data_IF_878929802003
#
_entry.id   IF_878929802003
#
_cell.length_a   1.000
_cell.length_b   1.000
_cell.length_c   1.000
_cell.angle_alpha   90.00
_cell.angle_beta   90.00
_cell.angle_gamma   90.00
#
_symmetry.space_group_name_H-M   'P 1'
#
loop_
_entity.id
_entity.type
_entity.pdbx_description
1 polymer ?
#
# COMPACT_ATOMS: atom_id res chain seq x y z
N UNK A 1 20.97 -6.79 -51.08
CA UNK A 1 20.60 -6.80 -50.31
C UNK A 1 19.88 -7.31 -49.76
N UNK A 2 20.52 -8.02 -48.70
CA UNK A 2 19.33 -8.91 -47.55
C UNK A 2 18.26 -8.38 -47.01
N UNK A 3 17.03 -8.84 -47.36
CA UNK A 3 15.80 -8.79 -46.44
C UNK A 3 16.00 -9.48 -45.23
N UNK A 4 16.21 -8.35 -44.11
CA UNK A 4 16.30 -8.36 -42.42
C UNK A 4 14.93 -8.80 -42.03
N UNK A 5 14.67 -10.63 -42.06
CA UNK A 5 13.17 -10.89 -41.61
C UNK A 5 13.23 -10.23 -40.03
N UNK A 6 12.46 -9.86 -39.59
CA UNK A 6 12.06 -8.79 -38.69
C UNK A 6 11.23 -9.34 -37.88
N UNK A 7 11.21 -10.69 -37.40
CA UNK A 7 10.44 -11.44 -36.68
C UNK A 7 10.08 -11.11 -35.36
N UNK A 8 9.07 -9.88 -35.33
CA UNK A 8 8.85 -9.19 -33.94
C UNK A 8 8.68 -10.62 -32.98
N UNK A 9 9.71 -10.55 -31.92
CA UNK A 9 9.31 -11.32 -31.22
C UNK A 9 8.73 -10.92 -29.97
N UNK A 10 7.57 -11.74 -29.49
CA UNK A 10 6.79 -11.20 -28.56
C UNK A 10 6.97 -11.87 -27.38
N UNK A 11 7.34 -12.41 -26.22
CA UNK A 11 7.61 -13.34 -25.02
C UNK A 11 6.51 -13.59 -24.53
N UNK A 12 5.99 -14.89 -25.01
CA UNK A 12 4.57 -15.66 -24.27
C UNK A 12 4.59 -15.64 -22.72
N UNK A 13 6.19 -15.44 -22.33
CA UNK A 13 6.15 -15.83 -20.67
C UNK A 13 7.40 -15.56 -20.28
N UNK A 14 7.52 -14.84 -18.71
CA UNK A 14 8.81 -13.95 -18.05
C UNK A 14 8.90 -15.10 -16.97
N UNK A 15 9.98 -15.14 -16.76
CA UNK A 15 10.83 -15.24 -15.64
C UNK A 15 11.18 -14.33 -14.63
N UNK A 16 10.75 -14.85 -13.16
CA UNK A 16 10.57 -14.05 -12.36
C UNK A 16 11.76 -14.79 -10.88
N UNK A 17 13.03 -14.06 -10.99
CA UNK A 17 13.97 -14.24 -10.25
C UNK A 17 13.56 -14.12 -8.79
N UNK A 18 12.94 -13.25 -8.33
CA UNK A 18 13.03 -13.16 -6.72
C UNK A 18 13.81 -12.69 -6.05
N UNK A 19 15.20 -13.12 -5.61
CA UNK A 19 15.93 -12.09 -5.37
C UNK A 19 17.66 -12.36 -6.08
N UNK A 20 17.94 -12.00 -6.33
CA UNK A 20 19.42 -12.29 -7.83
C UNK A 20 20.38 -11.92 -7.12
N UNK A 21 21.18 -13.56 -6.84
CA UNK A 21 22.08 -13.94 -6.22
C UNK A 21 21.76 -14.89 -4.98
N UNK A 22 20.50 -14.99 -4.63
CA UNK A 22 20.49 -15.30 -3.62
C UNK A 22 19.36 -16.77 -3.53
N UNK A 23 19.38 -17.32 -4.84
CA UNK A 23 19.04 -18.52 -5.10
C UNK A 23 19.19 -19.46 -4.36
N UNK A 24 20.24 -19.65 -3.44
CA UNK A 24 20.31 -20.76 -2.83
C UNK A 24 20.20 -20.88 -1.56
N UNK A 25 19.04 -19.39 -1.12
CA UNK A 25 18.99 -19.44 -0.05
C UNK A 25 17.75 -19.01 -0.15
N UNK A 26 17.04 -19.06 -1.43
CA UNK A 26 15.65 -18.60 -1.13
C UNK A 26 14.39 -19.31 -0.48
N UNK A 27 14.85 -20.58 0.61
CA UNK A 27 14.43 -21.48 1.85
C UNK A 27 14.47 -19.84 2.70
N UNK A 28 15.80 -20.07 3.34
CA UNK A 28 15.78 -19.11 4.43
C UNK A 28 15.18 -17.67 4.51
N UNK A 29 15.38 -17.09 2.83
CA UNK A 29 15.09 -15.56 2.62
C UNK A 29 13.01 -15.95 2.67
N UNK A 30 12.38 -16.49 2.54
CA UNK A 30 11.20 -17.45 2.02
C UNK A 30 10.97 -17.29 3.64
N UNK A 31 11.35 -17.52 4.50
CA UNK A 31 10.68 -17.54 5.96
C UNK A 31 10.08 -15.88 6.66
N UNK A 32 11.15 -15.30 6.60
CA UNK A 32 10.81 -13.38 6.67
C UNK A 32 9.35 -13.32 6.26
N UNK A 33 9.52 -13.29 4.68
CA UNK A 33 8.56 -12.78 3.46
C UNK A 33 6.97 -13.32 4.20
N UNK A 34 7.15 -15.01 4.42
CA UNK A 34 6.03 -15.65 4.53
C UNK A 34 5.48 -15.46 5.67
N UNK A 35 5.87 -15.12 6.96
CA UNK A 35 5.47 -14.81 8.21
C UNK A 35 4.62 -13.10 7.90
N UNK A 36 5.68 -12.20 7.34
CA UNK A 36 4.98 -10.58 7.18
C UNK A 36 3.40 -11.22 6.16
N UNK A 37 3.20 -11.98 5.69
CA UNK A 37 2.36 -12.18 4.93
C UNK A 37 1.32 -12.60 5.76
N UNK A 38 2.16 -13.69 6.76
CA UNK A 38 0.53 -14.31 7.81
C UNK A 38 0.08 -13.15 8.45
N UNK A 39 1.04 -12.41 8.99
CA UNK A 39 0.72 -11.21 9.98
C UNK A 39 -0.38 -10.05 9.22
N UNK A 40 0.16 -9.74 8.10
CA UNK A 40 -0.43 -8.96 7.09
C UNK A 40 -2.01 -9.57 6.88
N UNK A 41 -2.43 -11.15 6.47
CA UNK A 41 -3.49 -11.54 6.43
C UNK A 41 -4.29 -11.70 7.57
N UNK A 42 -3.88 -12.12 8.90
CA UNK A 42 -4.28 -12.42 10.10
C UNK A 42 -4.57 -10.74 11.06
N UNK A 43 -3.37 -10.04 10.95
CA UNK A 43 -3.87 -9.07 11.36
C UNK A 43 -4.68 -7.87 10.68
N UNK A 44 -4.94 -8.24 9.33
CA UNK A 44 -5.96 -6.90 8.39
C UNK A 44 -7.64 -8.05 8.64
N UNK A 45 -7.97 -9.36 8.13
CA UNK A 45 -8.69 -9.92 8.72
C UNK A 45 -9.57 -10.02 10.48
N UNK A 46 -8.44 -9.76 11.43
CA UNK A 46 -8.93 -9.33 12.78
C UNK A 46 -9.38 -7.99 12.55
N UNK A 47 -8.34 -7.15 12.24
CA UNK A 47 -9.32 -5.24 12.42
C UNK A 47 -10.65 -5.59 11.60
N UNK A 48 -10.71 -5.94 10.57
CA UNK A 48 -11.79 -5.81 10.16
C UNK A 48 -13.15 -6.81 11.16
N UNK A 49 -13.08 -7.92 11.66
CA UNK A 49 -14.14 -8.65 12.45
C UNK A 49 -14.04 -8.07 13.72
N UNK A 50 -13.18 -6.92 14.33
CA UNK A 50 -13.27 -6.16 15.02
C UNK A 50 -14.31 -5.00 14.28
N UNK A 51 -13.92 -4.19 13.67
CA UNK A 51 -14.32 -2.65 13.31
C UNK A 51 -16.06 -3.33 12.99
N UNK A 52 -16.51 -4.92 12.43
CA UNK A 52 -17.60 -4.94 12.19
C UNK A 52 -18.45 -5.85 13.14
N UNK A 53 -17.44 -6.46 14.25
CA UNK A 53 -18.55 -6.67 15.62
C UNK A 53 -18.67 -5.22 16.27
N UNK A 54 -18.00 -4.12 16.40
CA UNK A 54 -18.35 -3.37 17.44
C UNK A 54 -19.05 -2.45 16.79
N UNK A 55 -20.32 -2.18 17.20
CA UNK A 55 -21.31 -1.16 16.38
C UNK A 55 -20.25 0.34 16.72
N UNK A 56 -19.95 0.30 18.18
CA UNK A 56 -19.15 1.74 18.35
C UNK A 56 -17.76 2.48 18.07
N UNK A 57 -17.15 1.40 17.08
CA UNK A 57 -16.15 1.59 15.80
C UNK A 57 -16.58 2.07 14.74
N UNK A 58 -18.08 2.52 14.75
CA UNK A 58 -18.45 2.80 13.09
C UNK A 58 -18.42 4.47 12.82
N UNK A 59 -17.50 5.04 13.86
CA UNK A 59 -17.03 5.88 13.65
C UNK A 59 -16.05 6.08 12.34
N UNK A 60 -16.16 7.27 11.44
CA UNK A 60 -15.68 7.58 10.24
C UNK A 60 -14.23 7.24 9.47
N UNK A 61 -13.29 7.01 11.22
CA UNK A 61 -11.98 6.86 10.85
C UNK A 61 -11.58 5.25 10.52
N UNK A 62 -12.59 4.47 11.52
CA UNK A 62 -12.67 3.04 11.46
C UNK A 62 -13.57 2.24 10.28
N UNK A 63 -13.86 3.62 9.33
CA UNK A 63 -14.50 2.99 7.81
C UNK A 63 -13.09 3.35 7.00
N UNK A 64 -12.76 4.37 7.19
CA UNK A 64 -11.42 4.42 6.68
C UNK A 64 -10.53 3.38 6.59
N UNK A 65 -10.12 3.02 8.12
CA UNK A 65 -9.61 1.83 8.74
C UNK A 65 -9.60 0.37 7.91
N UNK A 66 -10.65 -0.06 7.59
CA UNK A 66 -11.24 -1.06 7.12
C UNK A 66 -10.95 -1.11 5.78
N UNK A 67 -11.44 0.05 4.86
CA UNK A 67 -10.70 0.02 3.45
C UNK A 67 -8.96 -0.22 3.33
N UNK A 68 -8.52 0.41 4.15
CA UNK A 68 -7.45 0.27 4.67
C UNK A 68 -6.55 -1.33 4.46
N UNK A 69 -7.18 -1.85 5.21
CA UNK A 69 -7.45 -3.24 5.48
C UNK A 69 -7.84 -4.05 4.36
N UNK A 70 -8.67 -3.52 3.72
CA UNK A 70 -9.60 -4.42 2.31
C UNK A 70 -8.42 -4.06 1.27
N UNK A 71 -7.53 -3.14 1.11
CA UNK A 71 -6.44 -2.84 0.15
C UNK A 71 -5.66 -4.00 0.65
N UNK A 72 -4.86 -3.37 1.81
CA UNK A 72 -3.78 -4.49 2.37
C UNK A 72 -3.67 -6.00 1.75
N UNK A 73 -5.21 -6.41 1.96
CA UNK A 73 -5.33 -8.10 2.11
C UNK A 73 -5.67 -8.04 0.39
N UNK A 74 -5.85 -7.11 -0.20
CA UNK A 74 -5.76 -7.26 -1.93
C UNK A 74 -4.36 -7.30 -2.28
N UNK A 75 -3.51 -6.40 -1.81
CA UNK A 75 -2.04 -6.38 -2.38
C UNK A 75 -1.76 -7.50 -1.88
N UNK A 76 -1.98 -8.14 -0.33
CA UNK A 76 -1.18 -9.78 -0.46
C UNK A 76 -1.70 -10.77 -1.51
N UNK A 77 -3.12 -10.95 -1.03
CA UNK A 77 -3.81 -11.70 -1.99
C UNK A 77 -3.10 -12.07 -3.71
N UNK A 78 -2.86 -10.76 -4.28
CA UNK A 78 -2.32 -10.85 -5.53
C UNK A 78 -0.69 -11.44 -5.78
N UNK A 79 -0.31 -11.03 -4.91
CA UNK A 79 1.21 -10.82 -4.43
C UNK A 79 1.94 -12.32 -4.55
N UNK A 80 0.84 -13.01 -3.02
CA UNK A 80 1.43 -14.10 -2.36
C UNK A 80 1.36 -15.19 -3.26
N UNK A 81 0.96 -15.87 -4.11
CA UNK A 81 1.09 -16.69 -4.79
C UNK A 81 2.14 -16.86 -5.88
N UNK A 82 2.54 -16.00 -6.45
CA UNK A 82 3.95 -15.97 -7.11
C UNK A 82 4.90 -15.62 -6.03
N UNK A 83 5.17 -14.95 -5.09
CA UNK A 83 6.44 -15.20 -4.51
C UNK A 83 6.43 -16.51 -3.94
N UNK A 84 5.24 -17.52 -3.34
CA UNK A 84 5.48 -18.77 -2.71
C UNK A 84 6.08 -19.69 -4.11
N UNK A 85 5.42 -19.47 -5.23
CA UNK A 85 5.61 -20.17 -6.13
C UNK A 85 7.20 -19.98 -6.77
N UNK A 86 7.86 -19.16 -6.81
CA UNK A 86 9.45 -18.47 -6.92
C UNK A 86 9.99 -19.42 -5.52
N UNK A 87 9.66 -18.84 -4.51
CA UNK A 87 10.55 -19.63 -3.31
C UNK A 87 10.33 -20.40 -2.52
N UNK A 88 9.24 -21.16 -2.87
CA UNK A 88 8.60 -23.05 -1.97
C UNK A 88 9.06 -23.71 -3.66
N UNK A 89 8.69 -23.77 -4.61
CA UNK A 89 8.40 -24.49 -5.40
C UNK A 89 9.59 -24.49 -6.49
N UNK A 90 9.96 -23.05 -6.92
CA UNK A 90 11.23 -22.93 -7.70
C UNK A 90 10.43 -22.64 -8.63
N UNK A 91 8.69 -22.79 -9.38
CA UNK A 91 8.05 -22.52 -10.10
C UNK A 91 8.39 -20.88 -10.54
N UNK A 92 9.27 -20.31 -11.81
CA UNK A 92 9.76 -18.96 -11.74
C UNK A 92 8.99 -18.28 -13.12
N UNK A 93 8.06 -19.31 -14.16
CA UNK A 93 7.54 -18.96 -15.14
C UNK A 93 5.82 -18.24 -15.21
N UNK A 94 6.10 -17.31 -15.57
CA UNK A 94 4.45 -16.43 -15.30
C UNK A 94 3.97 -16.08 -16.85
N UNK A 95 3.09 -16.24 -17.24
CA UNK A 95 2.53 -16.23 -18.29
C UNK A 95 2.08 -14.23 -18.55
N UNK A 96 3.06 -13.55 -19.70
CA UNK A 96 2.92 -12.27 -19.55
C UNK A 96 1.63 -11.53 -19.35
N UNK A 97 0.61 -11.70 -20.05
CA UNK A 97 -1.24 -11.50 -19.70
C UNK A 97 -1.42 -11.23 -18.07
N UNK A 98 -0.88 -12.70 -17.53
CA UNK A 98 -0.82 -12.63 -16.19
C UNK A 98 0.07 -11.83 -14.86
N UNK A 99 1.14 -11.92 -15.58
CA UNK A 99 1.98 -10.81 -15.14
C UNK A 99 1.30 -9.01 -15.11
N UNK A 100 1.19 -8.85 -16.53
CA UNK A 100 0.34 -7.54 -16.61
C UNK A 100 -1.12 -7.15 -15.79
N UNK A 101 -2.03 -8.18 -15.48
CA UNK A 101 -2.84 -8.29 -14.49
C UNK A 101 -2.16 -8.02 -13.28
N UNK A 102 -1.30 -9.21 -13.02
CA UNK A 102 -1.25 -9.01 -11.36
C UNK A 102 -0.41 -7.61 -11.18
N UNK A 103 0.51 -7.27 -11.81
CA UNK A 103 0.52 -5.40 -11.77
C UNK A 103 0.07 -4.53 -11.75
N UNK A 104 -1.06 -4.49 -12.73
CA UNK A 104 -2.48 -3.63 -12.62
C UNK A 104 -3.17 -3.41 -11.60
N UNK A 105 -3.18 -5.21 -10.89
CA UNK A 105 -3.96 -4.80 -8.99
C UNK A 105 -2.81 -4.60 -8.22
N UNK A 106 -1.29 -4.91 -8.52
CA UNK A 106 -0.68 -4.21 -7.03
C UNK A 106 -0.50 -2.46 -7.14
N UNK A 107 -0.57 -1.89 -8.26
CA UNK A 107 -0.46 -0.63 -8.45
C UNK A 107 -1.80 -0.23 -8.31
N UNK A 108 -3.10 -0.21 -8.77
CA UNK A 108 -4.11 -0.01 -8.38
C UNK A 108 -4.93 -0.17 -6.72
N UNK A 109 -4.02 -1.24 -6.19
CA UNK A 109 -4.24 -1.05 -4.81
C UNK A 109 -3.13 -0.49 -3.87
N UNK A 110 -2.26 0.22 -4.44
CA UNK A 110 -1.34 0.93 -3.80
C UNK A 110 -1.73 2.39 -3.83
N UNK A 111 -2.55 2.94 -5.48
CA UNK A 111 -3.34 3.71 -5.34
C UNK A 111 -4.28 3.85 -4.45
N UNK A 112 -5.13 3.00 -4.20
CA UNK A 112 -5.88 2.96 -3.21
C UNK A 112 -5.73 3.51 -1.74
N UNK A 113 -4.76 2.81 -1.73
CA UNK A 113 -3.88 2.49 -0.35
C UNK A 113 -3.35 4.06 0.10
N UNK A 114 -3.07 4.91 -0.86
CA UNK A 114 -2.64 6.24 -0.90
C UNK A 114 -3.97 6.96 -0.49
N UNK A 115 -4.90 6.78 -1.28
CA UNK A 115 -5.77 7.37 -1.26
C UNK A 115 -6.66 7.29 0.02
N UNK A 116 -6.46 6.32 0.93
CA UNK A 116 -7.17 5.90 1.90
C UNK A 116 -6.42 6.60 3.18
N UNK A 117 -5.06 7.03 3.11
CA UNK A 117 -4.18 7.35 4.04
C UNK A 117 -4.53 9.08 3.57
N UNK A 118 -5.03 9.68 2.54
CA UNK A 118 -4.92 11.06 2.11
C UNK A 118 -6.83 11.23 3.18
N UNK A 119 -8.00 10.43 2.70
CA UNK A 119 -8.84 10.60 3.55
C UNK A 119 -9.06 10.15 4.95
N UNK A 120 -7.90 9.72 5.56
CA UNK A 120 -7.71 9.13 7.16
C UNK A 120 -6.89 11.34 7.59
N UNK A 121 -6.25 11.49 6.75
CA UNK A 121 -5.36 12.83 6.89
C UNK A 121 -6.94 13.54 7.02
N UNK A 122 -7.75 14.23 6.21
CA UNK A 122 -8.85 14.83 6.06
C UNK A 122 -9.94 14.89 7.05
N UNK A 123 -10.26 13.34 7.59
CA UNK A 123 -10.97 12.98 8.59
C UNK A 123 -10.22 13.20 9.69
N UNK A 124 -9.13 13.44 10.23
CA UNK A 124 -8.42 14.41 11.24
C UNK A 124 -8.21 15.79 11.12
N UNK A 125 -7.84 16.07 10.23
CA UNK A 125 -8.16 17.76 9.83
C UNK A 125 -9.56 18.36 10.35
N UNK A 126 -10.88 17.60 9.59
CA UNK A 126 -11.88 18.24 10.01
C UNK A 126 -12.30 17.95 11.73
N UNK A 127 -11.85 16.99 12.21
CA UNK A 127 -12.31 16.72 13.60
C UNK A 127 -11.21 17.51 14.38
N UNK A 128 -10.09 18.03 14.02
CA UNK A 128 -9.22 19.01 14.88
C UNK A 128 -9.54 20.27 14.21
N UNK A 129 -9.43 20.94 13.42
CA UNK A 129 -9.58 22.15 12.72
C UNK A 129 -10.94 22.50 13.12
N UNK A 130 -12.05 21.79 12.68
CA UNK A 130 -13.31 22.56 12.68
C UNK A 130 -14.82 21.49 13.52
N UNK A 131 -14.38 20.77 14.41
CA UNK A 131 -15.21 20.06 15.51
C UNK A 131 -16.37 19.68 15.48
N UNK A 132 -16.93 21.25 15.39
CA UNK A 132 -18.60 21.55 15.35
C UNK A 132 -18.89 21.58 14.28
N UNK A 133 -18.27 21.02 13.20
CA UNK A 133 -18.96 20.93 11.64
C UNK A 133 -18.74 19.67 11.11
N UNK A 134 -18.18 18.69 12.23
CA UNK A 134 -17.28 17.59 11.71
C UNK A 134 -18.51 16.11 10.70
N UNK A 135 -19.54 16.24 12.11
CA UNK A 135 -20.66 15.09 11.94
C UNK A 135 -21.69 15.95 10.46
N UNK A 136 -21.60 17.00 10.39
CA UNK A 136 -22.38 17.31 9.10
C UNK A 136 -21.76 17.55 7.76
N UNK A 137 -20.07 17.76 7.67
CA UNK A 137 -18.97 17.21 6.56
C UNK A 137 -18.96 16.10 6.21
N UNK A 138 -18.87 15.11 7.50
CA UNK A 138 -18.27 13.42 7.33
C UNK A 138 -19.29 12.74 7.60
N UNK A 139 -20.62 12.61 6.80
CA UNK A 139 -21.32 11.64 6.80
C UNK A 139 -21.06 10.54 6.47
N UNK A 140 -22.18 9.25 6.71
CA UNK A 140 -21.79 8.25 6.16
C UNK A 140 -22.00 8.01 4.62
N UNK A 141 -22.62 8.73 3.73
CA UNK A 141 -23.20 8.73 2.76
C UNK A 141 -21.82 9.43 1.89
N UNK A 142 -21.12 11.04 2.47
CA UNK A 142 -19.79 11.31 2.32
C UNK A 142 -18.96 9.90 1.76
N UNK A 143 -18.94 9.41 3.62
CA UNK A 143 -17.72 8.56 3.34
C UNK A 143 -18.20 7.51 1.98
N UNK A 144 -19.08 6.97 1.67
CA UNK A 144 -19.58 5.51 1.27
C UNK A 144 -19.35 6.30 -0.24
N UNK A 145 -19.03 7.92 -0.57
CA UNK A 145 -18.75 8.10 -2.05
C UNK A 145 -16.87 8.45 -2.32
N UNK A 146 -16.65 8.88 -1.02
CA UNK A 146 -15.06 9.04 -0.79
C UNK A 146 -14.46 7.22 -1.10
N UNK A 147 -14.84 6.27 -0.14
CA UNK A 147 -14.53 5.00 -0.64
C UNK A 147 -14.62 4.38 -2.41
N UNK A 148 -16.07 5.12 -3.21
CA UNK A 148 -16.35 4.56 -4.57
C UNK A 148 -15.42 5.34 -5.14
N UNK A 149 -15.06 6.56 -5.07
CA UNK A 149 -13.97 7.70 -5.58
C UNK A 149 -12.79 6.62 -5.69
N UNK A 150 -12.49 6.52 -4.59
CA UNK A 150 -11.30 5.78 -4.07
C UNK A 150 -10.59 4.09 -5.40
N UNK A 151 -11.71 3.56 -5.35
CA UNK A 151 -11.74 2.44 -6.12
C UNK A 151 -11.52 2.89 -7.27
N UNK A 152 -12.45 3.84 -8.18
CA UNK A 152 -12.63 4.08 -9.37
C UNK A 152 -11.02 4.86 -9.90
N UNK A 153 -10.98 5.73 -9.26
CA UNK A 153 -9.51 6.26 -9.06
C UNK A 153 -8.05 5.32 -9.12
N UNK A 154 -7.75 4.56 -8.05
CA UNK A 154 -6.88 3.44 -8.46
C UNK A 154 -6.92 2.62 -9.79
N UNK A 155 -8.46 1.97 -10.34
CA UNK A 155 -8.31 1.37 -11.09
C UNK A 155 -8.34 1.91 -12.95
N UNK A 156 -9.00 3.00 -13.02
CA UNK A 156 -8.85 4.20 -14.04
C UNK A 156 -7.79 4.50 -14.19
N UNK A 157 -6.63 4.75 -13.16
CA UNK A 157 -5.33 5.40 -13.09
C UNK A 157 -4.38 4.46 -13.89
N UNK A 158 -4.71 3.38 -13.83
CA UNK A 158 -3.62 1.92 -14.13
C UNK A 158 -4.14 1.29 -15.55
N UNK A 159 -5.39 1.64 -15.47
CA UNK A 159 -5.97 0.51 -16.59
C UNK A 159 -5.54 0.49 -17.53
N UNK A 160 -4.78 1.82 -18.57
CA UNK A 160 -3.93 1.76 -19.69
C UNK A 160 -2.67 1.29 -19.58
N UNK A 161 -2.04 1.29 -18.86
CA UNK A 161 -0.83 1.03 -18.35
C UNK A 161 -0.44 -0.29 -19.13
N UNK A 162 -1.68 -1.68 -18.39
CA UNK A 162 -1.19 -2.88 -19.55
C UNK A 162 -1.60 -2.45 -20.95
N UNK A 163 -1.83 -2.09 -21.74
CA UNK A 163 -2.04 -1.84 -23.07
C UNK A 163 -1.27 -1.70 -23.73
N UNK A 164 -0.57 -0.34 -23.32
CA UNK A 164 0.78 0.20 -23.73
C UNK A 164 1.67 -0.29 -23.15
N UNK A 165 2.16 -1.46 -22.12
CA UNK A 165 3.23 -2.22 -22.17
C UNK A 165 2.91 -3.06 -23.25
N UNK A 166 2.03 -3.88 -23.20
CA UNK A 166 1.81 -5.07 -24.16
C UNK A 166 1.74 -4.76 -25.43
N UNK A 167 2.03 -3.92 -26.20
CA UNK A 167 2.04 -2.71 -27.33
C UNK A 167 3.35 -2.83 -27.36
N UNK A 168 3.57 -2.35 -26.60
CA UNK A 168 5.76 -1.70 -26.70
C UNK A 168 6.81 -3.36 -26.37
N UNK A 169 5.89 -4.65 -26.29
CA UNK A 169 6.96 -5.82 -25.48
C UNK A 169 7.35 -6.14 -26.52
N UNK A 170 8.78 -6.25 -27.05
CA UNK A 170 9.48 -6.85 -28.09
C UNK A 170 11.18 -7.45 -28.00
N UNK A 171 11.44 -7.47 -26.97
CA UNK A 171 12.56 -7.85 -26.18
C UNK A 171 12.37 -9.59 -26.11
N UNK A 172 14.20 -9.87 -26.86
CA UNK A 172 14.50 -11.07 -26.01
C UNK A 172 14.84 -12.04 -25.11
N UNK A 173 14.81 -10.81 -23.98
CA UNK A 173 14.65 -10.61 -22.45
C UNK A 173 13.88 -11.01 -21.53
N UNK A 174 13.84 -12.00 -20.91
CA UNK A 174 12.29 -12.02 -20.59
C UNK A 174 12.05 -11.83 -18.87
N UNK A 175 13.56 -11.99 -17.85
CA UNK A 175 13.40 -12.42 -16.46
C UNK A 175 13.45 -10.75 -16.06
N UNK A 176 12.58 -11.29 -14.96
CA UNK A 176 11.83 -10.22 -14.00
C UNK A 176 13.29 -9.96 -12.80
N UNK A 177 13.01 -9.05 -12.35
CA UNK A 177 14.21 -8.89 -10.76
C UNK A 177 13.54 -9.93 -9.25
N UNK A 178 11.67 -9.49 -9.38
CA UNK A 178 11.39 -9.93 -8.45
C UNK A 178 10.50 -10.85 -8.31
N UNK A 179 10.01 -11.48 -7.42
CA UNK A 179 8.74 -12.43 -7.76
C UNK A 179 7.26 -12.26 -7.89
N UNK A 180 7.42 -11.20 -8.40
CA UNK A 180 5.68 -10.49 -8.70
C UNK A 180 6.05 -9.52 -9.71
N UNK A 181 5.04 -9.33 -10.71
CA UNK A 181 5.56 -7.88 -11.67
C UNK A 181 4.97 -6.87 -11.14
N UNK A 182 5.93 -6.36 -11.51
CA UNK A 182 6.65 -4.31 -11.25
C UNK A 182 6.59 -3.57 -12.47
N UNK A 183 5.80 -2.41 -12.54
CA UNK A 183 6.43 -1.65 -13.86
C UNK A 183 7.62 -1.39 -14.08
N UNK A 184 8.19 -0.75 -13.07
CA UNK A 184 9.82 -0.69 -13.13
C UNK A 184 10.72 -1.60 -14.09
N UNK A 185 10.33 -3.34 -13.72
CA UNK A 185 10.86 -4.12 -14.02
C UNK A 185 10.35 -4.54 -14.93
N UNK A 186 8.91 -4.74 -16.22
CA UNK A 186 8.20 -4.29 -17.03
C UNK A 186 9.13 -3.83 -18.14
N UNK A 187 9.22 -2.68 -17.70
CA UNK A 187 9.47 -1.76 -18.48
C UNK A 187 11.27 -1.63 -18.79
N UNK A 188 12.04 -2.53 -18.13
CA UNK A 188 13.07 -2.82 -18.22
C UNK A 188 12.83 -3.64 -19.47
N UNK A 189 12.46 -4.58 -19.79
CA UNK A 189 11.82 -5.76 -20.63
C UNK A 189 11.48 -4.98 -22.15
N UNK A 190 11.08 -3.35 -22.03
CA UNK A 190 10.46 -3.12 -23.16
C UNK A 190 12.09 -2.42 -24.60
N UNK A 191 11.91 -3.01 -25.72
CA UNK A 191 13.20 -2.51 -26.62
C UNK A 191 12.85 -1.06 -27.21
N UNK A 192 11.67 -1.26 -27.50
CA UNK A 192 11.18 0.02 -28.24
C UNK A 192 10.70 1.05 -28.03
N UNK A 193 10.39 2.38 -28.41
CA UNK A 193 10.35 3.68 -27.91
C UNK A 193 9.54 3.47 -26.59
N UNK A 194 9.93 4.22 -25.81
CA UNK A 194 9.39 3.81 -24.27
C UNK A 194 8.51 4.80 -23.82
N UNK A 195 9.01 6.22 -24.53
CA UNK A 195 8.48 7.44 -24.38
C UNK A 195 7.00 8.08 -23.39
N UNK A 196 6.02 7.45 -24.19
CA UNK A 196 4.64 7.37 -23.87
C UNK A 196 4.50 6.29 -22.60
N UNK A 197 4.75 5.35 -22.29
CA UNK A 197 4.88 4.36 -21.13
C UNK A 197 5.14 5.11 -20.15
N UNK A 198 6.52 6.08 -19.98
CA UNK A 198 7.48 6.93 -19.09
C UNK A 198 6.64 7.94 -18.78
N UNK A 199 6.14 8.51 -19.94
CA UNK A 199 5.11 9.98 -19.46
C UNK A 199 3.95 9.70 -18.53
N UNK A 200 3.50 8.72 -19.17
CA UNK A 200 1.88 8.08 -18.90
C UNK A 200 1.94 7.57 -17.14
N UNK A 201 3.32 6.92 -17.11
CA UNK A 201 3.84 6.49 -15.70
C UNK A 201 4.02 6.96 -14.70
N UNK A 202 5.01 8.14 -15.16
CA UNK A 202 5.17 9.58 -14.46
C UNK A 202 4.02 10.30 -14.25
N UNK A 203 2.98 10.51 -14.86
CA UNK A 203 1.81 11.61 -14.76
C UNK A 203 1.03 10.64 -13.78
N UNK A 204 0.62 9.27 -14.33
CA UNK A 204 0.05 9.02 -13.28
C UNK A 204 0.41 8.75 -11.67
N UNK A 205 1.86 8.92 -11.12
CA UNK A 205 2.39 8.77 -10.27
C UNK A 205 2.39 10.07 -9.51
N UNK A 206 2.71 11.23 -10.39
CA UNK A 206 2.26 12.56 -9.65
C UNK A 206 1.20 12.77 -9.53
N UNK A 207 -0.19 12.66 -10.30
CA UNK A 207 -1.08 13.08 -10.14
C UNK A 207 -1.91 12.34 -8.96
N UNK A 208 -1.51 10.77 -8.55
CA UNK A 208 -1.90 10.47 -7.97
C UNK A 208 -1.01 10.58 -6.23
N UNK A 209 -0.67 9.76 -5.86
CA UNK A 209 0.91 9.35 -4.93
C UNK A 209 1.29 10.72 -4.66
N UNK A 210 1.51 11.87 -5.35
CA UNK A 210 2.05 12.92 -5.04
C UNK A 210 1.37 13.98 -4.61
N UNK A 211 -0.07 14.07 -5.40
CA UNK A 211 -1.07 15.10 -5.69
C UNK A 211 -1.89 14.37 -3.71
N UNK A 212 -1.76 12.77 -3.52
CA UNK A 212 -1.73 12.79 -2.19
C UNK A 212 -0.94 13.17 -0.90
N UNK A 213 0.33 12.88 -1.32
CA UNK A 213 0.72 13.42 -0.08
C UNK A 213 1.04 14.80 -0.01
N UNK A 214 1.20 15.26 -1.11
CA UNK A 214 0.58 17.24 -0.78
C UNK A 214 -0.34 17.83 -0.18
N UNK A 215 -1.45 17.11 -0.33
CA UNK A 215 -2.59 16.76 0.49
C UNK A 215 -2.37 16.51 1.98
N UNK A 216 -1.82 15.48 1.93
CA UNK A 216 -1.65 14.96 3.68
C UNK A 216 -0.91 16.23 4.09
N UNK A 217 0.18 16.43 3.78
CA UNK A 217 0.89 17.55 4.02
C UNK A 217 0.35 18.54 4.73
N UNK A 218 -0.40 19.25 3.50
CA UNK A 218 -1.29 20.19 3.89
C UNK A 218 -2.27 20.31 4.92
N UNK A 219 -2.32 19.50 5.24
CA UNK A 219 -3.68 18.35 6.25
C UNK A 219 -3.45 18.77 7.85
N UNK A 220 -1.86 18.38 7.67
CA UNK A 220 -1.21 18.23 8.73
C UNK A 220 -0.29 19.28 8.95
N UNK A 221 0.07 20.65 8.62
CA UNK A 221 -0.05 21.93 8.73
C UNK A 221 -0.96 22.64 9.13
N UNK A 222 -2.40 22.13 8.71
CA UNK A 222 -3.68 23.38 9.26
C UNK A 222 -4.02 22.43 10.54
N UNK A 223 -3.92 21.41 11.13
CA UNK A 223 -3.90 20.79 12.15
C UNK A 223 -2.47 21.10 13.28
N UNK A 224 -1.42 21.03 13.24
CA UNK A 224 -0.47 21.87 13.45
C UNK A 224 -0.86 23.14 13.84
N UNK A 225 -1.23 24.40 13.21
CA UNK A 225 -1.77 25.11 13.13
C UNK A 225 -2.71 25.62 14.32
N UNK A 226 -3.84 24.65 14.14
CA UNK A 226 -5.04 24.60 15.15
C UNK A 226 -4.59 23.92 16.69
N UNK A 227 -3.62 22.92 16.59
CA UNK A 227 -3.67 22.90 17.61
C UNK A 227 -2.48 23.50 18.51
N UNK A 228 -1.47 24.42 17.41
CA UNK A 228 -0.56 26.09 18.36
C UNK A 228 -1.32 26.78 18.94
N UNK A 229 -2.32 26.72 18.55
CA UNK A 229 -3.89 27.73 19.39
C UNK A 229 -4.39 27.31 20.70
N UNK A 230 -4.58 26.41 20.81
CA UNK A 230 -5.23 25.63 22.00
C UNK A 230 -4.30 26.10 23.33
N UNK A 231 -5.13 26.46 24.37
CA UNK A 231 -4.39 27.18 25.24
C UNK A 231 -3.62 25.93 26.04
N UNK A 232 -4.42 24.56 26.70
CA UNK A 232 -4.00 23.53 27.18
C UNK A 232 -2.60 23.00 26.51
N UNK A 233 -1.41 22.84 27.32
CA UNK A 233 -0.67 21.80 26.67
C UNK A 233 -1.09 20.58 27.05
N UNK A 234 -1.98 19.89 27.87
CA UNK A 234 -2.75 18.89 27.83
C UNK A 234 -3.66 18.50 26.89
N UNK A 235 -4.25 19.67 26.34
CA UNK A 235 -5.28 18.89 25.07
C UNK A 235 -4.13 18.98 23.93
N UNK A 236 -3.44 19.69 24.06
CA UNK A 236 -2.11 19.64 22.58
C UNK A 236 -1.75 18.45 22.84
N UNK A 237 -0.79 17.93 24.19
CA UNK A 237 -0.51 16.39 23.73
C UNK A 237 -1.86 15.03 23.18
N UNK A 238 -3.38 15.45 24.10
CA UNK A 238 -3.99 14.39 23.50
C UNK A 238 -4.02 14.29 21.68
N UNK A 239 -4.32 15.66 21.19
CA UNK A 239 -4.04 15.98 19.76
C UNK A 239 -2.98 15.18 19.23
N UNK A 240 -1.48 15.63 19.46
CA UNK A 240 -1.38 14.59 19.27
C UNK A 240 -0.88 12.91 19.00
N UNK A 241 -1.33 12.52 20.28
CA UNK A 241 -1.52 11.42 19.98
C UNK A 241 -2.77 10.67 19.76
N UNK A 242 -3.58 11.59 19.53
CA UNK A 242 -4.62 10.75 18.19
C UNK A 242 -4.30 11.29 16.63
N UNK A 243 -3.18 11.61 16.72
CA UNK A 243 -2.59 11.59 15.42
C UNK A 243 -1.10 10.70 14.77
N UNK A 244 -0.49 10.49 15.87
CA UNK A 244 0.59 9.56 15.61
C UNK A 244 0.71 8.02 15.17
N UNK A 245 -0.59 7.84 15.37
CA UNK A 245 -0.65 6.20 14.38
C UNK A 245 -1.06 6.40 13.18
N UNK A 246 -1.64 7.16 12.73
CA UNK A 246 -1.26 7.76 11.19
C UNK A 246 -0.29 8.38 10.65
N UNK A 247 0.57 9.34 11.13
CA UNK A 247 1.95 9.98 10.90
C UNK A 247 2.90 8.63 10.65
N UNK A 248 2.80 7.51 11.92
CA UNK A 248 3.44 6.38 11.93
C UNK A 248 3.09 5.52 10.58
N UNK A 249 2.35 5.25 10.18
CA UNK A 249 1.23 4.88 9.00
C UNK A 249 1.74 5.31 7.74
N UNK A 250 1.69 6.64 7.74
CA UNK A 250 1.85 7.54 6.38
C UNK A 250 3.65 7.23 6.09
N UNK A 251 4.51 7.33 7.01
CA UNK A 251 5.78 6.89 7.09
C UNK A 251 5.96 6.20 6.72
N UNK A 252 5.69 4.63 7.37
CA UNK A 252 5.84 3.50 6.66
C UNK A 252 5.38 3.71 5.66
N UNK A 253 4.14 3.73 4.61
CA UNK A 253 3.68 3.95 3.40
C UNK A 253 4.67 4.35 2.50
N UNK A 254 4.83 6.24 2.33
CA UNK A 254 5.64 6.61 1.73
C UNK A 254 7.18 6.54 2.33
N UNK A 255 7.88 6.32 3.38
CA UNK A 255 9.51 6.08 3.79
C UNK A 255 9.60 5.19 2.68
N UNK A 256 9.82 3.98 2.22
CA UNK A 256 9.97 3.21 1.55
C UNK A 256 10.10 3.34 0.10
N UNK A 257 8.97 3.90 0.08
CA UNK A 257 8.64 4.49 -1.75
C UNK A 257 9.51 5.41 -1.81
N UNK A 258 10.28 6.72 -0.83
CA UNK A 258 10.96 7.35 -1.34
C UNK A 258 12.43 6.94 -1.37
N UNK A 259 12.52 6.12 -0.63
CA UNK A 259 13.67 5.50 -0.54
C UNK A 259 14.34 4.94 -1.82
N UNK A 260 13.17 3.85 -2.09
CA UNK A 260 13.60 3.03 -3.39
C UNK A 260 13.15 4.39 -4.59
N UNK A 261 13.34 4.92 -4.88
CA UNK A 261 13.05 5.97 -5.77
C UNK A 261 14.72 6.37 -5.71
N UNK A 262 14.96 7.15 -4.61
CA UNK A 262 16.28 7.55 -4.10
C UNK A 262 17.47 6.83 -4.48
N UNK A 263 16.87 4.94 -4.08
CA UNK A 263 18.40 4.06 -4.41
C UNK A 263 18.57 3.90 -6.06
N UNK A 264 16.97 3.86 -6.64
CA UNK A 264 17.14 3.65 -8.12
C UNK A 264 17.71 4.79 -9.05
N UNK A 265 17.58 6.29 -8.16
CA UNK A 265 18.62 7.59 -9.32
C UNK A 265 20.08 7.49 -8.39
N UNK A 266 20.44 7.56 -7.41
CA UNK A 266 21.68 7.74 -6.85
C UNK A 266 22.31 6.48 -6.02
N UNK A 267 21.79 5.39 -6.83
CA UNK A 267 22.36 4.03 -6.37
C UNK A 267 22.35 3.19 -6.56
N UNK A 268 23.43 3.45 -7.92
CA UNK A 268 24.13 2.42 -9.36
C UNK A 268 24.80 1.44 -8.97
N UNK A 269 25.86 2.04 -7.64
CA UNK A 269 26.52 0.83 -7.25
C UNK A 269 26.09 0.06 -5.93
N UNK A 270 24.68 0.59 -5.61
CA UNK A 270 24.16 -0.79 -4.41
C UNK A 270 23.99 -2.35 -5.19
N UNK A 271 24.16 -3.07 -4.18
CA UNK A 271 23.79 -4.61 -4.93
C UNK A 271 22.04 -4.63 -5.38
N UNK A 272 21.83 -5.66 -6.12
CA UNK A 272 20.82 -5.77 -7.01
C UNK A 272 19.77 -6.39 -5.86
N UNK A 273 20.28 -6.63 -4.68
CA UNK A 273 19.56 -7.05 -3.30
C UNK A 273 18.92 -6.48 -2.30
N UNK A 274 19.34 -5.24 -2.58
CA UNK A 274 19.13 -3.89 -1.56
C UNK A 274 17.86 -3.53 -2.33
N UNK A 275 17.94 -3.51 -3.79
CA UNK A 275 16.99 -3.03 -4.57
C UNK A 275 15.73 -3.78 -4.46
N UNK A 276 15.97 -4.79 -4.28
CA UNK A 276 14.95 -6.08 -4.15
C UNK A 276 14.27 -6.00 -2.67
N UNK A 277 15.03 -6.05 -1.79
CA UNK A 277 14.84 -5.88 -0.21
C UNK A 277 13.49 -4.85 -0.16
N UNK A 278 14.25 -3.38 -0.70
CA UNK A 278 13.56 -2.24 -0.52
C UNK A 278 11.97 -1.94 -1.24
N UNK A 279 12.21 -3.05 -2.24
CA UNK A 279 10.55 -2.90 -2.91
C UNK A 279 10.05 -4.26 -2.16
N UNK A 280 10.34 -5.39 -1.29
CA UNK A 280 9.71 -6.20 -0.23
C UNK A 280 8.58 -5.16 0.73
N UNK A 281 10.27 -4.44 1.10
CA UNK A 281 9.66 -3.41 2.68
C UNK A 281 8.64 -2.46 2.09
N UNK A 282 8.51 -1.82 0.73
CA UNK A 282 7.42 -0.90 0.19
C UNK A 282 5.97 -1.02 0.10
N UNK A 283 5.85 -3.00 -0.26
CA UNK A 283 4.57 -3.69 -0.37
C UNK A 283 4.49 -4.51 0.65
N UNK A 284 5.04 -5.10 1.83
CA UNK A 284 4.75 -5.97 2.85
C UNK A 284 4.71 -5.20 3.94
N UNK A 285 5.94 -4.05 3.86
CA UNK A 285 6.25 -3.79 5.49
C UNK A 285 4.46 -3.02 6.07
N UNK A 286 3.95 -2.09 5.12
CA UNK A 286 2.89 -1.59 5.54
C UNK A 286 1.21 -2.55 5.86
N UNK A 287 1.10 -3.11 5.05
CA UNK A 287 0.30 -4.05 5.84
C UNK A 287 -0.05 -4.86 7.16
N UNK A 288 1.55 -5.53 6.82
CA UNK A 288 1.36 -6.19 7.84
C UNK A 288 1.94 -4.93 9.55
N UNK A 289 2.22 -3.64 9.43
CA UNK A 289 2.55 -3.13 10.23
C UNK A 289 1.26 -2.44 10.71
N UNK A 290 0.76 -2.19 9.83
CA UNK A 290 -0.78 -0.95 9.96
C UNK A 290 -1.61 -1.55 10.94
N UNK A 291 -1.71 -2.84 10.57
CA UNK A 291 -2.93 -3.38 11.93
C UNK A 291 -2.57 -3.89 13.43
N UNK A 292 -1.25 -3.62 13.48
CA UNK A 292 -0.42 -3.73 14.68
C UNK A 292 -0.33 -2.16 15.29
N UNK A 293 0.16 -1.34 14.52
CA UNK A 293 0.10 0.19 15.21
C UNK A 293 -1.87 0.60 15.73
N UNK A 294 -2.74 0.25 14.65
CA UNK A 294 -3.72 0.42 14.82
C UNK A 294 -4.61 -0.32 16.01
N UNK A 295 -3.74 -1.93 15.74
CA UNK A 295 -4.59 -2.75 17.10
C UNK A 295 -3.83 -2.50 18.53
N UNK A 296 -2.53 -2.11 18.34
CA UNK A 296 -2.70 -1.12 19.84
C UNK A 296 -3.30 -0.18 20.56
N UNK A 297 -4.11 0.62 19.68
CA UNK A 297 -4.74 1.52 19.94
C UNK A 297 -6.09 1.19 20.16
N UNK A 298 -6.67 0.00 19.59
CA UNK A 298 -7.66 -0.42 19.44
C UNK A 298 -7.74 -1.62 20.35
N UNK A 299 -6.53 -2.44 21.33
CA UNK A 299 -6.44 -3.00 22.46
C UNK A 299 -6.66 -2.30 23.58
N UNK A 300 -6.16 -1.38 23.79
CA UNK A 300 -6.50 0.00 24.82
C UNK A 300 -8.27 0.34 24.60
N UNK A 301 -8.44 0.56 23.45
CA UNK A 301 -10.29 0.89 23.95
C UNK A 301 -11.09 -0.52 24.20
N UNK A 302 -10.50 -1.56 23.31
CA UNK A 302 -10.97 -2.72 23.84
C UNK A 302 -11.12 -3.39 25.63
N UNK A 303 -10.03 -3.20 26.02
CA UNK A 303 -9.88 -3.32 27.11
C UNK A 303 -10.55 -2.57 28.02
N UNK A 304 -11.09 -1.35 28.07
CA UNK A 304 -11.79 -0.60 28.69
C UNK A 304 -13.32 -0.76 28.50
N UNK A 305 -13.62 -1.09 27.10
CA UNK A 305 -15.23 -1.71 26.60
C UNK A 305 -15.29 -2.74 27.67
N UNK A 306 -13.98 -4.08 28.01
CA UNK A 306 -13.96 -5.15 28.41
C UNK A 306 -14.24 -4.80 29.84
N UNK A 307 -13.61 -3.90 30.79
CA UNK A 307 -13.46 -3.42 31.97
C UNK A 307 -14.75 -2.68 32.37
N UNK A 308 -15.25 -2.10 31.34
CA UNK A 308 -16.91 -1.65 31.82
C UNK A 308 -18.00 -2.71 31.74
N UNK A 309 -18.10 -3.87 30.77
CA UNK A 309 -18.47 -4.57 30.62
C UNK A 309 -18.78 -5.72 31.65
N UNK A 310 -17.72 -6.03 32.40
CA UNK A 310 -17.42 -6.91 33.80
C UNK A 310 -17.67 -5.88 34.70
N UNK A 311 -19.19 -5.58 35.09
CA UNK A 311 -19.22 -4.66 36.56
C UNK A 311 -18.79 -5.81 37.86
N UNK A 312 -17.71 -5.23 38.82
CA UNK A 312 -17.08 -5.86 39.62
C UNK A 312 -18.12 -6.47 40.51
N UNK A 313 -18.43 -7.89 40.42
CA UNK A 313 -19.28 -8.29 41.51
C UNK A 313 -18.87 -8.80 42.41
N UNK A 314 -17.99 -7.80 43.02
CA UNK A 314 -17.96 -8.36 44.61
C UNK A 314 -17.76 -6.68 45.43
N UNK A 315 -19.07 -6.65 45.94
CA UNK A 315 -19.07 -5.87 47.03
C UNK A 315 -20.54 -6.08 47.55
N UNK A 316 -21.29 -6.96 47.98
CA UNK A 316 -22.35 -7.17 48.74
C UNK A 316 -22.51 -8.80 49.38
N UNK A 317 -21.72 -8.63 50.56
CA UNK A 317 -22.09 -9.51 51.76
C UNK A 317 -20.98 -10.25 52.17
#
# INVERSE_FOLDING_TARGET
MSSLNNTIFRPSVFKLVGIPGLEASHIWTSLPMSSMYIVSLLGNCTLLFIIKSERSLQAPMYIFLSMLAVTDLGLSVITLPTVINVFWFNSTEIIVENCLLQMFFIHSFSIMESSVLLAMAFDRCIAICNPLRYTSILTSTVIAKIGVAIVIRGLVTIFPIPFLLKRSLTCRNNSLSHAFCLHPDIMKMVCSDKMLNSIYSMFAVLSTMGLDAMCIILSYVMILRSVFGIASVEERLKAFNNCASHVCVVLLFYGPMISLSMIHKFGENLSPLIHVFMAYLHFLLPPAVNPIVYGIKTKEIHKRILRKMIPNRVHQK
#
